data_IF_089357555911
#
_entry.id   IF_089357555911
#
_cell.length_a   1.000
_cell.length_b   1.000
_cell.length_c   1.000
_cell.angle_alpha   90.00
_cell.angle_beta   90.00
_cell.angle_gamma   90.00
#
_symmetry.space_group_name_H-M   'P 1'
#
loop_
_entity.id
_entity.type
_entity.pdbx_description
1 polymer ?
#
# COMPACT_ATOMS: atom_id res chain seq x y z
N UNK A 1 18.31 17.27 23.50
CA UNK A 1 17.79 16.92 22.59
C UNK A 1 16.37 15.97 22.27
N UNK A 2 15.15 16.83 22.17
CA UNK A 2 13.83 15.74 21.82
C UNK A 2 13.28 15.39 20.85
N UNK A 3 13.85 13.48 20.55
CA UNK A 3 13.59 13.02 19.66
C UNK A 3 12.48 13.12 19.05
N UNK A 4 12.68 13.62 17.78
CA UNK A 4 11.43 14.57 16.54
C UNK A 4 10.62 12.98 16.49
N UNK A 5 9.71 12.99 17.06
CA UNK A 5 8.17 11.99 17.27
C UNK A 5 8.06 11.41 16.08
N UNK A 6 8.55 10.48 15.56
CA UNK A 6 8.46 9.84 13.98
C UNK A 6 6.85 10.09 13.76
N UNK A 7 6.57 9.94 13.18
CA UNK A 7 5.09 10.15 12.44
C UNK A 7 5.13 9.20 11.34
N UNK A 8 5.91 8.10 11.08
CA UNK A 8 6.18 7.00 10.20
C UNK A 8 7.05 6.29 11.32
N UNK A 9 7.37 5.04 11.03
CA UNK A 9 8.04 4.26 11.68
C UNK A 9 8.80 3.01 10.20
N UNK A 10 8.45 3.22 9.22
CA UNK A 10 8.69 2.68 8.24
C UNK A 10 8.73 3.44 6.85
N UNK A 11 10.23 3.32 5.99
CA UNK A 11 9.31 4.76 4.82
C UNK A 11 8.53 4.52 3.89
N UNK A 12 7.51 2.66 3.94
CA UNK A 12 6.04 2.49 3.43
C UNK A 12 4.91 3.36 3.63
N UNK A 13 4.90 3.26 4.68
CA UNK A 13 3.89 4.24 5.39
C UNK A 13 3.77 5.27 5.15
N UNK A 14 5.05 6.56 4.83
CA UNK A 14 4.55 7.51 4.39
C UNK A 14 4.49 7.55 2.88
N UNK A 15 5.14 6.36 2.31
CA UNK A 15 4.45 6.26 0.53
C UNK A 15 2.62 5.18 0.61
N UNK A 16 2.14 4.84 1.52
CA UNK A 16 0.73 4.38 1.53
C UNK A 16 0.03 5.77 1.83
N UNK A 17 0.31 6.74 2.89
CA UNK A 17 -0.11 7.66 3.46
C UNK A 17 -0.26 9.17 1.93
N UNK A 18 0.62 8.86 1.25
CA UNK A 18 0.76 9.90 0.24
C UNK A 18 0.06 9.25 -0.99
N UNK A 19 -0.23 8.14 -1.05
CA UNK A 19 -1.23 7.85 -2.15
C UNK A 19 -2.78 7.50 -1.82
N UNK A 20 -2.94 7.63 -0.65
CA UNK A 20 -4.13 7.51 -0.12
C UNK A 20 -4.78 9.18 0.15
N UNK A 21 -4.26 10.22 0.44
CA UNK A 21 -4.25 11.63 0.21
C UNK A 21 -4.13 11.97 -1.82
N UNK A 22 -3.35 11.43 -2.09
CA UNK A 22 -3.42 11.70 -3.73
C UNK A 22 -4.76 11.26 -4.44
N UNK A 23 -4.98 9.86 -4.07
CA UNK A 23 -6.53 9.23 -4.65
C UNK A 23 -7.65 10.01 -3.86
N UNK A 24 -7.55 10.30 -3.16
CA UNK A 24 -8.94 11.18 -2.43
C UNK A 24 -8.96 12.81 -3.31
N UNK A 25 -7.81 13.38 -3.36
CA UNK A 25 -7.68 14.80 -4.24
C UNK A 25 -7.82 14.69 -5.34
N UNK A 26 -7.87 13.09 -6.33
CA UNK A 26 -8.22 12.83 -7.55
C UNK A 26 -9.86 12.27 -7.42
N UNK A 27 -10.64 12.41 -6.51
CA UNK A 27 -12.18 12.19 -6.05
C UNK A 27 -12.25 10.27 -6.44
N UNK A 28 -11.07 9.66 -6.42
CA UNK A 28 -11.92 8.14 -6.59
C UNK A 28 -12.30 7.58 -4.91
N UNK A 29 -12.26 8.25 -4.09
CA UNK A 29 -12.84 8.44 -2.78
C UNK A 29 -12.90 8.98 -1.98
N UNK A 30 -14.04 9.89 -1.16
CA UNK A 30 -14.28 10.50 0.09
C UNK A 30 -13.35 10.69 1.19
N UNK A 31 -13.22 11.35 2.04
CA UNK A 31 -12.66 10.92 3.37
C UNK A 31 -13.50 10.27 3.80
N UNK A 32 -15.22 10.74 4.19
CA UNK A 32 -15.87 10.00 4.73
C UNK A 32 -15.80 8.10 4.04
N UNK A 33 -16.20 8.08 3.12
CA UNK A 33 -16.02 6.60 2.90
C UNK A 33 -14.60 5.89 3.08
N UNK A 34 -13.29 6.32 3.38
CA UNK A 34 -11.89 6.14 3.42
C UNK A 34 -12.25 5.84 5.08
N UNK A 35 -12.85 6.47 5.70
CA UNK A 35 -12.88 6.64 7.13
C UNK A 35 -13.74 5.19 7.86
N UNK A 36 -14.66 5.24 7.30
CA UNK A 36 -15.43 4.50 7.16
C UNK A 36 -15.11 2.50 6.89
N UNK A 37 -14.11 2.99 5.69
CA UNK A 37 -13.48 1.40 5.16
C UNK A 37 -12.59 1.10 6.30
N UNK A 38 -11.65 2.29 6.82
CA UNK A 38 -10.80 1.58 7.63
C UNK A 38 -10.97 1.40 8.63
N UNK A 39 -12.08 2.25 9.58
CA UNK A 39 -12.70 1.53 10.91
C UNK A 39 -13.49 0.27 11.01
N UNK A 40 -13.75 -0.35 9.75
CA UNK A 40 -14.00 -1.78 9.26
C UNK A 40 -12.83 -3.32 8.96
N UNK A 41 -12.06 -2.56 8.94
CA UNK A 41 -10.89 -3.13 8.27
C UNK A 41 -10.31 -4.20 9.46
N UNK A 42 -10.21 -5.35 9.21
CA UNK A 42 -9.94 -6.07 10.68
C UNK A 42 -8.21 -6.08 11.19
N UNK A 43 -7.51 -5.72 10.46
CA UNK A 43 -5.84 -5.68 10.12
C UNK A 43 -5.47 -4.78 11.63
N UNK A 44 -5.11 -5.27 12.41
CA UNK A 44 -4.30 -4.31 14.06
C UNK A 44 -3.63 -3.66 13.60
N UNK A 45 -2.62 -3.25 12.91
CA UNK A 45 -1.13 -2.48 12.86
C UNK A 45 -1.75 -1.32 12.12
N UNK A 46 -1.96 0.26 12.25
CA UNK A 46 -2.27 1.20 12.08
C UNK A 46 -1.99 1.30 10.40
N UNK A 47 -0.68 1.61 9.88
CA UNK A 47 -0.29 1.24 8.30
C UNK A 47 -1.18 0.42 7.37
N UNK A 48 -0.83 -1.13 7.83
CA UNK A 48 -1.36 -2.52 7.24
C UNK A 48 -2.49 -1.99 7.39
N UNK A 49 -3.26 -1.58 8.37
CA UNK A 49 -5.08 -1.13 8.33
C UNK A 49 -4.85 -0.43 7.05
N UNK A 50 -4.72 0.69 6.95
CA UNK A 50 -4.49 1.45 5.82
C UNK A 50 -4.49 0.85 4.28
N UNK A 51 -3.42 0.46 4.25
CA UNK A 51 -3.10 -0.13 3.26
C UNK A 51 -3.76 -1.50 2.41
N UNK A 52 -4.76 -2.23 3.32
CA UNK A 52 -5.65 -3.25 3.25
C UNK A 52 -6.73 -2.24 2.76
N UNK A 53 -6.91 -1.23 3.79
CA UNK A 53 -8.23 -0.65 3.11
C UNK A 53 -8.34 0.27 1.81
N UNK A 54 -6.82 0.64 1.10
CA UNK A 54 -6.79 1.28 0.38
C UNK A 54 -6.74 -0.21 -1.06
N UNK A 55 -6.33 -1.37 -0.95
CA UNK A 55 -6.41 -2.14 -1.71
C UNK A 55 -7.83 -2.36 -2.16
N UNK A 56 -9.00 -2.55 -1.22
CA UNK A 56 -10.49 -2.84 -1.58
C UNK A 56 -10.72 -1.66 -2.26
N UNK A 57 -10.62 -0.28 -1.48
CA UNK A 57 -11.23 0.38 -2.09
C UNK A 57 -10.82 1.16 -3.21
N UNK A 58 -9.55 0.39 -4.12
CA UNK A 58 -9.50 0.24 -5.39
C UNK A 58 -9.57 -0.68 -6.96
N UNK A 59 -10.26 -1.99 -5.74
CA UNK A 59 -10.99 -2.72 -6.31
C UNK A 59 -12.31 -2.24 -6.69
N UNK A 60 -13.27 -1.80 -5.61
CA UNK A 60 -14.74 -1.28 -5.59
C UNK A 60 -14.32 -0.41 -6.52
N UNK A 61 -14.07 0.42 -7.12
CA UNK A 61 -13.93 1.71 -7.63
C UNK A 61 -13.13 1.13 -9.14
N UNK A 62 -13.04 -0.13 -9.58
CA UNK A 62 -12.64 -0.60 -10.96
C UNK A 62 -11.75 0.08 -10.92
N UNK A 63 -10.52 0.80 -10.20
CA UNK A 63 -8.99 1.20 -10.87
C UNK A 63 -7.91 -0.08 -10.74
N UNK A 64 -8.48 -1.08 -10.16
CA UNK A 64 -7.82 -2.44 -10.61
C UNK A 64 -8.42 -3.48 -9.86
N UNK A 65 -7.79 -4.59 -10.16
CA UNK A 65 -8.93 -5.99 -9.48
C UNK A 65 -7.84 -6.58 -8.66
N UNK A 66 -8.38 -7.86 -7.91
CA UNK A 66 -7.65 -8.79 -6.73
C UNK A 66 -6.69 -9.51 -7.56
N UNK A 67 -6.75 -9.80 -8.96
CA UNK A 67 -5.72 -10.67 -9.53
C UNK A 67 -4.63 -10.05 -9.63
N UNK A 68 -4.76 -8.77 -9.98
CA UNK A 68 -3.85 -7.51 -10.17
C UNK A 68 -3.04 -7.57 -9.31
N UNK A 69 -3.90 -7.09 -8.16
CA UNK A 69 -2.74 -7.11 -6.55
C UNK A 69 -2.31 -8.34 -6.27
N UNK A 70 -2.58 -9.37 -6.58
CA UNK A 70 -1.89 -10.69 -6.15
C UNK A 70 -0.39 -10.93 -6.78
N UNK A 71 -1.08 -10.74 -8.24
CA UNK A 71 -0.07 -11.10 -9.30
C UNK A 71 1.25 -9.95 -9.01
N UNK A 72 1.53 -8.98 -8.75
CA UNK A 72 2.01 -7.79 -8.48
C UNK A 72 2.75 -8.22 -6.95
N UNK A 73 2.30 -8.48 -6.57
CA UNK A 73 2.87 -8.91 -4.90
C UNK A 73 3.76 -10.33 -4.99
N UNK A 74 2.98 -11.23 -5.51
CA UNK A 74 4.12 -12.04 -6.00
C UNK A 74 5.23 -12.32 -6.83
N UNK A 75 5.15 -11.43 -7.58
CA UNK A 75 6.52 -10.71 -8.66
C UNK A 75 7.25 -9.84 -7.84
N UNK A 76 6.66 -9.01 -6.67
CA UNK A 76 7.95 -8.57 -5.89
C UNK A 76 8.98 -9.17 -5.40
N UNK A 77 7.47 -10.31 -4.73
CA UNK A 77 8.06 -11.27 -3.56
C UNK A 77 9.04 -12.05 -4.21
N UNK A 78 8.88 -12.80 -5.50
CA UNK A 78 10.19 -13.33 -6.90
C UNK A 78 11.44 -12.38 -6.79
N UNK A 79 10.48 -10.99 -7.82
CA UNK A 79 12.24 -10.51 -7.65
C UNK A 79 13.18 -10.00 -5.99
N UNK A 80 12.38 -9.74 -4.93
CA UNK A 80 13.25 -9.80 -3.61
C UNK A 80 13.68 -10.93 -3.20
N UNK A 81 13.46 -12.26 -3.81
CA UNK A 81 14.38 -13.65 -3.62
C UNK A 81 15.27 -13.93 -4.02
N UNK A 82 15.42 -13.27 -5.40
CA UNK A 82 16.58 -13.43 -6.16
C UNK A 82 17.42 -12.09 -6.28
N UNK A 83 17.16 -11.34 -5.45
CA UNK A 83 18.23 -9.98 -5.77
C UNK A 83 18.59 -10.28 -4.79
N UNK A 84 20.12 -10.31 -4.43
CA UNK A 84 21.83 -10.45 -3.99
C UNK A 84 21.28 -9.53 -2.57
N UNK A 85 22.02 -9.67 -1.84
CA UNK A 85 21.55 -8.86 -0.83
C UNK A 85 22.58 -7.56 -1.15
N UNK A 86 22.03 -6.34 -0.81
CA UNK A 86 22.62 -4.33 -1.24
C UNK A 86 22.55 -4.48 -2.73
N UNK A 87 21.65 -4.78 -3.34
CA UNK A 87 21.24 -4.84 -4.61
C UNK A 87 19.95 -4.33 -4.84
N UNK A 88 19.77 -2.87 -5.34
CA UNK A 88 18.34 -2.64 -5.34
C UNK A 88 17.54 -3.62 -6.02
N UNK A 89 16.12 -4.11 -5.72
CA UNK A 89 14.79 -4.85 -6.17
C UNK A 89 14.26 -4.32 -7.16
N UNK A 90 14.58 -4.64 -8.57
CA UNK A 90 14.22 -4.36 -9.37
C UNK A 90 12.76 -5.66 -10.17
N UNK A 91 11.88 -5.16 -10.47
CA UNK A 91 10.76 -6.07 -11.31
C UNK A 91 11.41 -6.15 -12.76
N UNK A 92 11.63 -7.67 -12.94
CA UNK A 92 12.15 -8.15 -14.41
C UNK A 92 10.42 -8.47 -14.76
N UNK A 93 10.14 -8.61 -16.50
CA UNK A 93 9.32 -9.40 -17.42
C UNK A 93 9.32 -11.02 -16.57
N UNK A 94 10.24 -11.62 -16.19
CA UNK A 94 10.48 -13.13 -15.66
C UNK A 94 9.54 -12.89 -13.95
N UNK A 95 9.13 -11.98 -13.21
CA UNK A 95 9.14 -12.27 -11.84
C UNK A 95 6.78 -12.13 -12.27
N UNK A 96 6.61 -12.18 -13.34
CA UNK A 96 5.08 -12.16 -13.60
C UNK A 96 4.60 -13.11 -13.90
#
# INVERSE_FOLDING_TARGET
MTAQERVFDEPWEAQAFALVVSLNERGLFTWDEWTQAVAAAPEEGYYERWLATLERLLVQRGATDEATLARYRDAWARAAERTPHGTPIELAPEDF
#
